data_IF_730436103970
#
_entry.id   IF_730436103970
#
_cell.length_a   1.000
_cell.length_b   1.000
_cell.length_c   1.000
_cell.angle_alpha   90.00
_cell.angle_beta   90.00
_cell.angle_gamma   90.00
#
_symmetry.space_group_name_H-M   'P 1'
#
loop_
_entity.id
_entity.type
_entity.pdbx_description
1 polymer ?
#
# COMPACT_ATOMS: atom_id res chain seq x y z
N UNK A 1 2.24 -11.12 -7.92
CA UNK A 1 1.25 -9.81 -7.30
C UNK A 1 -0.68 -10.80 -7.64
N UNK A 2 -0.70 -11.31 -9.01
CA UNK A 2 -2.02 -11.17 -9.43
C UNK A 2 -2.08 -13.08 -9.15
N UNK A 3 -1.21 -13.88 -9.19
CA UNK A 3 -1.08 -15.34 -8.85
C UNK A 3 -1.33 -15.19 -7.21
N UNK A 4 -0.82 -13.93 -6.73
CA UNK A 4 -0.80 -14.55 -4.85
C UNK A 4 -1.89 -13.61 -4.58
N UNK A 5 -3.55 -13.43 -5.33
CA UNK A 5 -4.40 -13.10 -5.23
C UNK A 5 -4.91 -11.04 -4.58
N UNK A 6 -3.42 -10.50 -5.54
CA UNK A 6 -3.57 -9.03 -4.97
C UNK A 6 -4.25 -8.62 -6.80
N UNK A 7 -5.07 -7.72 -6.80
CA UNK A 7 -5.56 -7.26 -7.91
C UNK A 7 -4.96 -6.13 -8.44
N UNK A 8 -5.04 -5.08 -9.59
CA UNK A 8 -4.52 -3.92 -9.52
C UNK A 8 -5.77 -3.45 -8.99
N UNK A 9 -5.26 -2.34 -8.65
CA UNK A 9 -5.95 -1.26 -7.57
C UNK A 9 -6.49 -0.01 -8.93
N UNK A 10 -7.68 -0.34 -9.47
CA UNK A 10 -8.52 0.83 -10.72
C UNK A 10 -7.71 2.31 -11.08
N UNK A 11 -7.30 2.31 -11.96
CA UNK A 11 -6.93 3.36 -12.42
C UNK A 11 -8.03 4.30 -12.50
N UNK A 12 -8.16 5.07 -11.66
CA UNK A 12 -9.71 5.87 -11.47
C UNK A 12 -9.06 6.97 -12.90
N UNK A 13 -10.30 6.85 -13.80
CA UNK A 13 -10.11 7.81 -14.97
C UNK A 13 -10.09 9.34 -14.32
N UNK A 14 -9.40 10.33 -15.24
CA UNK A 14 -9.02 11.59 -14.39
C UNK A 14 -10.19 12.40 -14.26
N UNK A 15 -11.47 12.30 -14.78
CA UNK A 15 -12.38 12.84 -14.72
C UNK A 15 -13.55 12.11 -14.05
N UNK A 16 -13.45 11.14 -13.06
CA UNK A 16 -14.00 10.76 -11.59
C UNK A 16 -13.25 11.25 -10.63
N UNK A 17 -11.92 11.85 -10.77
CA UNK A 17 -10.91 12.17 -10.14
C UNK A 17 -11.53 13.60 -9.20
N UNK A 18 -11.80 14.65 -10.01
CA UNK A 18 -12.26 15.77 -9.54
C UNK A 18 -13.46 15.81 -9.19
N UNK A 19 -14.04 15.17 -9.43
CA UNK A 19 -15.78 15.15 -8.74
C UNK A 19 -16.05 13.96 -7.41
N UNK A 20 -14.47 13.08 -7.06
CA UNK A 20 -14.86 12.49 -6.30
C UNK A 20 -14.07 13.21 -5.19
N UNK A 21 -12.78 13.43 -5.35
CA UNK A 21 -11.81 14.58 -4.80
C UNK A 21 -13.22 16.36 -3.86
N UNK A 22 -13.29 16.14 -5.01
CA UNK A 22 -14.75 17.55 -4.70
C UNK A 22 -15.51 17.04 -3.57
N UNK A 23 -16.41 15.78 -4.01
CA UNK A 23 -17.32 15.13 -2.87
C UNK A 23 -16.77 14.58 -1.49
N UNK A 24 -15.14 14.47 -1.80
CA UNK A 24 -14.67 13.89 -0.70
C UNK A 24 -14.69 15.33 0.69
N UNK A 25 -14.26 16.16 0.13
CA UNK A 25 -13.97 17.66 0.63
C UNK A 25 -15.66 18.14 1.09
N UNK A 26 -16.49 17.64 0.07
CA UNK A 26 -17.78 18.84 0.24
C UNK A 26 -18.15 17.16 1.50
N UNK A 27 -17.64 16.40 2.32
CA UNK A 27 -18.42 15.76 3.09
C UNK A 27 -19.63 14.39 2.93
N UNK A 28 -19.50 13.54 1.39
CA UNK A 28 -20.58 12.84 0.99
C UNK A 28 -18.94 11.28 1.32
N UNK A 29 -19.85 10.75 2.23
CA UNK A 29 -18.87 9.17 2.83
C UNK A 29 -19.60 8.28 1.52
N UNK A 30 -18.28 8.30 0.89
CA UNK A 30 -18.56 7.54 -0.01
C UNK A 30 -17.74 5.97 0.47
N UNK A 31 -18.35 5.14 0.52
CA UNK A 31 -18.00 3.76 1.31
C UNK A 31 -17.12 2.80 0.01
N UNK A 32 -16.41 3.38 -1.22
CA UNK A 32 -16.18 2.60 -2.02
C UNK A 32 -14.88 3.78 -3.02
N UNK A 33 -14.72 5.14 -1.36
CA UNK A 33 -13.68 5.54 -2.15
C UNK A 33 -12.37 5.22 -2.10
N UNK A 34 -11.90 6.00 -3.67
CA UNK A 34 -10.74 5.29 -3.92
C UNK A 34 -9.18 5.55 -3.04
N UNK A 35 -8.32 4.64 -3.45
CA UNK A 35 -7.08 4.52 -2.42
C UNK A 35 -6.54 5.48 -3.17
N UNK A 36 -6.21 6.17 -1.82
CA UNK A 36 -5.50 7.63 -1.83
C UNK A 36 -4.10 7.32 -2.62
N UNK A 37 -3.71 8.39 -3.32
CA UNK A 37 -2.70 8.63 -4.17
C UNK A 37 -1.38 8.52 -3.05
N UNK A 38 -0.42 8.52 -3.03
CA UNK A 38 0.84 8.89 -2.25
C UNK A 38 2.07 8.80 -3.08
N UNK A 39 2.90 9.60 -2.61
CA UNK A 39 4.08 10.58 -3.07
C UNK A 39 4.90 9.93 -2.35
N UNK A 40 5.99 9.52 -3.53
CA UNK A 40 7.85 9.39 -3.24
C UNK A 40 8.31 10.07 -4.25
N UNK A 41 9.69 10.62 -4.21
CA UNK A 41 10.55 11.52 -5.33
C UNK A 41 8.98 12.48 -5.99
N UNK A 42 8.37 13.29 -5.06
CA UNK A 42 7.50 14.21 -5.89
C UNK A 42 6.98 13.81 -6.76
N UNK A 43 6.15 12.99 -7.16
CA UNK A 43 5.25 12.15 -7.90
C UNK A 43 4.35 11.15 -7.26
N UNK A 44 3.34 10.64 -8.17
CA UNK A 44 2.23 9.65 -7.75
C UNK A 44 3.03 8.13 -8.05
N UNK A 45 2.60 6.99 -7.51
CA UNK A 45 3.23 5.46 -7.22
C UNK A 45 2.75 5.70 -8.89
N UNK A 46 3.67 4.64 -9.14
CA UNK A 46 3.66 4.32 -10.61
C UNK A 46 2.32 2.81 -10.77
N UNK A 47 1.98 1.84 -9.62
CA UNK A 47 1.23 1.11 -9.79
C UNK A 47 0.68 0.80 -8.22
N UNK A 48 -0.26 0.42 -8.06
CA UNK A 48 -1.16 0.06 -7.04
C UNK A 48 -1.84 -1.08 -7.11
N UNK A 49 -1.88 -2.14 -5.95
CA UNK A 49 -2.44 -3.39 -5.42
C UNK A 49 -3.74 -3.25 -4.58
N UNK A 50 -4.59 -4.57 -4.62
CA UNK A 50 -5.55 -4.37 -3.72
C UNK A 50 -5.98 -5.99 -3.60
N UNK A 51 -5.81 -6.43 -1.88
CA UNK A 51 -6.15 -7.40 -1.94
C UNK A 51 -7.98 -7.46 -0.46
N UNK A 52 -8.68 -7.87 -0.96
CA UNK A 52 -10.12 -7.84 -0.49
C UNK A 52 -9.82 -8.67 0.94
N UNK A 53 -10.42 -8.73 2.15
CA UNK A 53 -10.21 -9.36 3.04
C UNK A 53 -11.76 -10.33 3.57
N UNK A 54 -11.70 -11.41 2.96
CA UNK A 54 -13.26 -12.14 3.65
C UNK A 54 -14.05 -11.66 2.25
N UNK A 55 -15.09 -11.57 3.23
CA UNK A 55 -16.63 -10.09 2.43
C UNK A 55 -16.80 -8.90 2.89
N UNK A 56 -16.13 -8.35 3.60
CA UNK A 56 -16.45 -7.24 4.35
C UNK A 56 -15.28 -5.94 3.62
N UNK A 57 -16.20 -4.93 2.84
CA UNK A 57 -15.60 -4.07 1.89
C UNK A 57 -15.06 -3.04 2.37
N UNK A 58 -14.80 -3.18 3.97
CA UNK A 58 -14.20 -2.05 4.67
C UNK A 58 -13.02 -2.53 5.33
N UNK A 59 -12.12 -3.80 4.69
CA UNK A 59 -11.07 -4.19 4.79
C UNK A 59 -9.97 -4.61 3.73
N UNK A 60 -9.20 -3.88 3.64
CA UNK A 60 -8.67 -4.31 2.25
C UNK A 60 -6.85 -3.94 2.58
N UNK A 61 -6.25 -4.85 1.80
CA UNK A 61 -4.62 -5.08 1.98
C UNK A 61 -4.42 -4.64 0.81
N UNK A 62 -3.48 -3.06 1.24
CA UNK A 62 -3.15 -2.44 -0.41
C UNK A 62 -1.81 -2.12 -0.08
N UNK A 63 -1.34 -2.52 -1.48
CA UNK A 63 0.54 -2.04 -1.77
C UNK A 63 0.68 -1.30 -3.18
N UNK A 64 1.16 -0.26 -2.53
CA UNK A 64 1.42 0.36 -3.67
C UNK A 64 3.60 0.56 -4.03
N UNK A 65 3.35 0.95 -5.59
CA UNK A 65 5.41 1.29 -5.69
C UNK A 65 5.39 1.77 -6.59
N UNK A 66 6.82 2.25 -6.54
CA UNK A 66 7.24 3.57 -7.36
C UNK A 66 8.64 2.76 -7.84
N UNK A 67 8.66 2.58 -9.24
CA UNK A 67 10.12 2.67 -9.83
C UNK A 67 11.16 3.72 -10.08
N UNK A 68 12.56 3.19 -9.66
CA UNK A 68 13.58 4.03 -8.89
C UNK A 68 14.03 4.24 -10.74
N UNK A 69 14.30 5.53 -10.67
CA UNK A 69 15.01 6.54 -12.12
C UNK A 69 16.25 5.09 -12.14
N UNK A 70 16.66 5.31 -11.07
CA UNK A 70 18.41 4.66 -11.10
C UNK A 70 18.09 3.16 -11.21
N UNK A 71 18.77 2.31 -11.90
CA UNK A 71 18.93 0.92 -12.36
C UNK A 71 20.19 -0.01 -11.59
N UNK A 72 20.13 -1.15 -11.32
CA UNK A 72 20.95 -1.92 -10.87
C UNK A 72 22.50 -2.29 -11.99
N UNK A 73 23.48 -3.34 -11.26
CA UNK A 73 24.35 -3.43 -12.46
C UNK A 73 23.72 -4.23 -13.53
N UNK A 74 22.72 -4.92 -13.42
CA UNK A 74 22.05 -5.54 -14.73
C UNK A 74 20.93 -4.62 -15.47
N UNK A 75 20.86 -3.19 -15.00
CA UNK A 75 20.20 -2.48 -16.04
C UNK A 75 18.60 -2.42 -15.32
N UNK A 76 18.20 -3.02 -14.10
CA UNK A 76 16.71 -3.31 -13.77
C UNK A 76 16.49 -2.38 -12.73
N UNK A 77 15.43 -1.58 -12.60
CA UNK A 77 15.08 -0.66 -12.15
C UNK A 77 14.91 -1.25 -10.81
N UNK A 78 14.82 -1.04 -9.31
CA UNK A 78 14.89 -1.18 -7.98
C UNK A 78 13.30 -0.65 -7.91
N UNK A 79 12.12 -0.89 -7.12
CA UNK A 79 10.76 -0.82 -6.91
C UNK A 79 10.90 -0.61 -5.47
N UNK A 80 10.34 0.62 -5.07
CA UNK A 80 10.35 1.10 -3.70
C UNK A 80 8.67 0.77 -3.18
N UNK A 81 8.27 0.02 -2.17
CA UNK A 81 7.03 -0.45 -1.91
C UNK A 81 6.40 0.36 -0.70
N UNK A 82 5.22 0.96 -0.80
CA UNK A 82 4.51 0.87 0.58
C UNK A 82 3.13 0.18 0.27
N UNK A 83 3.28 -0.42 1.52
CA UNK A 83 2.05 -1.42 1.99
C UNK A 83 1.24 -1.12 2.99
N UNK A 84 0.05 -1.21 3.05
CA UNK A 84 -1.24 -0.81 4.27
C UNK A 84 -2.40 -1.21 4.39
N UNK A 85 -2.83 -1.57 5.49
CA UNK A 85 -3.65 -2.30 5.64
C UNK A 85 -5.14 -1.70 6.49
N UNK A 86 -5.96 -1.51 5.56
CA UNK A 86 -7.66 -0.71 5.77
C UNK A 86 -7.99 -1.44 6.97
N UNK A 87 -8.41 -1.11 8.34
CA UNK A 87 -8.39 -2.24 9.61
C UNK A 87 -10.43 -1.79 9.71
N UNK A 88 -10.92 -0.69 9.54
CA UNK A 88 -12.16 0.04 9.55
C UNK A 88 -11.82 1.37 8.69
N UNK A 89 -13.50 1.46 8.85
CA UNK A 89 -14.21 2.51 8.61
C UNK A 89 -14.44 2.82 9.96
N UNK A 90 -14.06 4.48 10.24
CA UNK A 90 -14.56 5.21 11.81
C UNK A 90 -14.75 6.46 11.58
N UNK A 91 -15.48 7.08 12.24
CA UNK A 91 -15.42 8.79 12.51
C UNK A 91 -13.87 8.87 12.87
N UNK A 92 -13.89 10.17 11.64
CA UNK A 92 -12.91 11.22 12.24
C UNK A 92 -12.77 11.98 13.33
N UNK A 93 -11.77 11.74 13.98
CA UNK A 93 -12.17 12.60 15.72
C UNK A 93 -12.15 14.21 15.52
N UNK A 94 -11.19 14.58 14.32
CA UNK A 94 -10.87 15.71 14.17
C UNK A 94 -11.64 16.68 13.16
N UNK A 95 -12.21 15.78 12.36
CA UNK A 95 -13.36 15.85 11.29
C UNK A 95 -14.63 15.75 11.25
N UNK A 96 -15.00 14.98 12.23
CA UNK A 96 -16.34 14.20 11.74
C UNK A 96 -16.84 13.26 10.37
N UNK A 97 -15.59 13.24 9.58
CA UNK A 97 -16.10 12.47 8.77
C UNK A 97 -15.56 11.07 8.38
N UNK A 98 -15.90 10.33 7.77
CA UNK A 98 -15.89 8.98 7.77
C UNK A 98 -14.55 8.62 7.21
N UNK A 99 -13.46 8.23 7.88
CA UNK A 99 -12.28 7.97 7.36
C UNK A 99 -12.08 6.58 7.77
N UNK A 100 -11.20 5.94 6.49
CA UNK A 100 -10.42 4.53 6.35
C UNK A 100 -9.63 4.55 7.71
N UNK A 101 -9.22 4.01 8.68
CA UNK A 101 -8.24 3.85 10.07
C UNK A 101 -7.24 2.82 9.18
N UNK A 102 -6.06 3.15 8.82
CA UNK A 102 -4.89 2.56 8.55
C UNK A 102 -4.31 1.61 9.95
N UNK A 103 -4.29 0.13 10.14
CA UNK A 103 -3.85 -0.39 11.00
C UNK A 103 -2.51 0.01 11.46
N UNK A 104 -2.16 0.17 12.75
CA UNK A 104 -0.86 0.53 13.02
C UNK A 104 0.48 -0.42 13.09
N UNK A 105 0.33 -1.37 12.88
CA UNK A 105 1.04 -2.33 12.86
C UNK A 105 1.51 -2.33 10.74
N UNK A 106 2.58 -1.57 10.65
CA UNK A 106 3.16 -1.51 9.16
C UNK A 106 3.87 -3.17 8.97
N UNK A 107 4.51 -3.63 10.23
CA UNK A 107 5.10 -5.14 9.87
C UNK A 107 4.76 -6.21 9.42
N UNK A 108 3.05 -6.49 10.40
CA UNK A 108 2.45 -6.83 9.69
C UNK A 108 1.89 -7.12 8.14
N UNK A 109 1.43 -6.23 7.49
CA UNK A 109 1.10 -5.78 6.44
C UNK A 109 2.46 -5.98 5.48
N UNK A 110 3.54 -5.44 5.50
CA UNK A 110 5.22 -6.21 4.59
C UNK A 110 5.09 -7.08 4.71
N UNK A 111 4.95 -7.74 6.07
CA UNK A 111 4.78 -9.27 6.24
C UNK A 111 3.95 -10.13 5.44
N UNK A 112 2.64 -9.73 5.34
CA UNK A 112 1.49 -10.45 4.26
C UNK A 112 2.01 -10.26 3.17
N UNK A 113 2.13 -9.63 2.92
CA UNK A 113 3.10 -8.85 1.26
C UNK A 113 3.87 -10.20 0.44
N UNK A 114 5.17 -9.94 1.97
CA UNK A 114 5.92 -11.05 1.50
C UNK A 114 5.58 -12.67 1.39
N UNK A 115 4.67 -13.09 2.15
CA UNK A 115 4.16 -13.98 2.54
C UNK A 115 2.98 -15.07 1.46
N UNK A 116 2.11 -13.60 0.79
CA UNK A 116 1.85 -14.27 0.33
C UNK A 116 2.69 -14.59 -1.52
N UNK A 117 3.55 -13.37 -2.02
CA UNK A 117 4.16 -13.53 -3.01
C UNK A 117 4.89 -14.95 -2.77
N UNK A 118 5.62 -15.82 -1.57
CA UNK A 118 6.20 -16.54 -1.37
C UNK A 118 5.24 -18.21 -1.55
N UNK A 119 4.17 -17.95 -0.98
CA UNK A 119 2.96 -18.78 -1.45
C UNK A 119 2.77 -18.87 -2.35
N UNK A 120 2.95 -18.00 -3.31
CA UNK A 120 2.43 -18.06 -4.70
C UNK A 120 3.66 -18.55 -5.77
N UNK A 121 4.87 -18.44 -5.10
CA UNK A 121 6.17 -18.96 -5.62
C UNK A 121 6.18 -17.61 -6.16
N UNK A 122 5.84 -16.77 -6.30
CA UNK A 122 5.93 -15.19 -7.19
C UNK A 122 7.74 -14.60 -6.49
N UNK A 123 8.16 -15.56 -5.63
CA UNK A 123 9.25 -14.92 -5.18
C UNK A 123 10.54 -15.55 -4.81
N UNK A 124 11.74 -15.14 -6.11
CA UNK A 124 13.05 -15.80 -6.32
C UNK A 124 13.79 -15.86 -5.06
N UNK A 125 13.72 -14.32 -4.04
CA UNK A 125 14.78 -14.83 -3.57
C UNK A 125 14.04 -13.31 -2.24
N UNK A 126 14.74 -13.28 -1.04
CA UNK A 126 14.12 -12.29 -0.52
C UNK A 126 15.57 -12.07 0.68
N UNK A 127 15.83 -10.83 1.18
CA UNK A 127 16.75 -10.25 1.95
C UNK A 127 16.44 -9.26 3.18
N UNK A 128 16.79 -9.05 4.14
CA UNK A 128 16.01 -8.30 5.17
C UNK A 128 17.33 -7.87 5.37
N UNK A 129 17.04 -6.24 5.99
CA UNK A 129 18.15 -5.21 6.30
C UNK A 129 17.64 -4.47 7.67
N UNK A 130 18.52 -5.57 8.87
CA UNK A 130 17.86 -4.81 10.08
C UNK A 130 18.10 -3.22 10.59
N UNK A 131 17.55 -2.94 11.14
CA UNK A 131 17.24 -1.35 11.65
C UNK A 131 17.60 -0.36 10.54
N UNK A 132 16.85 -0.33 9.11
CA UNK A 132 16.73 0.58 8.06
C UNK A 132 16.36 1.32 8.94
N UNK A 133 14.76 1.46 9.83
CA UNK A 133 13.76 2.80 10.16
C UNK A 133 14.54 2.86 11.37
N UNK A 134 14.95 3.93 11.43
CA UNK A 134 15.38 3.98 13.15
C UNK A 134 14.73 4.85 13.82
N UNK A 135 13.29 5.15 13.33
CA UNK A 135 12.64 5.70 13.99
C UNK A 135 11.12 4.87 13.71
N UNK A 136 10.73 3.97 15.38
CA UNK A 136 9.95 2.99 15.08
C UNK A 136 8.57 3.32 15.35
N UNK A 137 8.11 4.46 15.26
CA UNK A 137 6.47 4.60 15.83
C UNK A 137 6.27 6.18 15.62
N UNK A 138 5.07 6.73 15.02
CA UNK A 138 4.22 7.94 15.15
C UNK A 138 3.17 8.14 14.46
N UNK A 139 2.64 8.86 13.69
CA UNK A 139 1.42 8.61 13.54
C UNK A 139 1.53 9.60 11.60
N UNK A 140 0.56 8.90 10.59
CA UNK A 140 0.65 9.24 9.65
C UNK A 140 0.30 10.52 8.99
N UNK A 141 0.15 10.84 8.13
CA UNK A 141 -1.19 12.10 7.82
C UNK A 141 -2.49 12.40 7.97
N UNK A 142 -2.89 11.19 8.20
CA UNK A 142 -4.35 10.77 8.92
C UNK A 142 -4.36 10.98 10.21
N UNK A 143 -3.32 10.80 11.18
CA UNK A 143 -3.28 11.43 12.44
C UNK A 143 -3.49 9.74 13.01
N UNK A 144 -3.36 8.36 11.86
CA UNK A 144 -3.47 7.29 12.57
C UNK A 144 -1.92 6.59 13.01
N UNK A 145 -1.65 5.92 14.43
CA UNK A 145 -0.50 5.86 14.83
C UNK A 145 0.00 4.39 13.87
N UNK A 146 1.86 4.32 14.12
CA UNK A 146 1.89 3.13 13.08
C UNK A 146 3.42 3.10 14.22
N UNK A 147 3.70 1.83 13.97
CA UNK A 147 5.20 1.28 14.32
C UNK A 147 5.36 0.08 13.53
N UNK A 148 6.92 0.06 13.84
CA UNK A 148 7.95 -0.84 13.08
C UNK A 148 8.92 -2.00 13.54
N UNK A 149 9.12 -2.68 13.81
CA UNK A 149 10.12 -3.85 14.13
C UNK A 149 11.75 -3.13 13.46
N UNK A 150 11.88 -1.96 12.59
CA UNK A 150 12.82 -1.60 11.93
C UNK A 150 13.11 -1.80 10.62
N UNK A 151 12.76 -3.42 10.24
CA UNK A 151 13.57 -3.70 9.08
C UNK A 151 12.64 -3.19 7.88
N UNK A 152 13.93 -3.29 6.72
CA UNK A 152 13.46 -3.36 5.32
C UNK A 152 13.81 -4.66 4.69
N UNK A 153 12.39 -5.34 4.61
CA UNK A 153 12.39 -6.59 3.41
C UNK A 153 12.83 -6.32 1.61
N UNK A 154 13.52 -6.74 1.46
CA UNK A 154 14.46 -6.44 -0.25
C UNK A 154 13.63 -8.09 -0.92
N UNK A 155 12.50 -8.10 -2.10
CA UNK A 155 12.72 -9.07 -2.88
C UNK A 155 12.94 -9.14 -3.88
N UNK A 156 13.19 -9.90 -4.67
CA UNK A 156 13.52 -10.44 -6.09
C UNK A 156 11.98 -11.60 -6.66
N UNK A 157 11.63 -10.42 -7.53
CA UNK A 157 10.39 -11.61 -7.94
C UNK A 157 10.71 -12.54 -8.97
N UNK A 158 10.16 -13.81 -8.82
CA UNK A 158 10.18 -14.96 -9.94
C UNK A 158 9.91 -14.56 -11.47
N UNK A 159 10.79 -14.99 -12.27
CA UNK A 159 10.53 -14.60 -13.60
C UNK A 159 8.66 -15.54 -13.96
N UNK A 160 8.57 -15.26 -14.47
CA UNK A 160 6.99 -15.31 -14.84
C UNK A 160 7.28 -16.54 -16.23
N UNK A 161 7.21 -18.24 -16.04
CA UNK A 161 7.05 -18.55 -16.80
C UNK A 161 6.32 -19.01 -18.03
N UNK A 162 6.58 -18.27 -19.60
CA UNK A 162 6.33 -18.14 -20.34
C UNK A 162 5.19 -19.33 -20.78
#
# INVERSE_FOLDING_TARGET
MLASGWLVADPLSIKDDLRIAADTVLGESYVNAPVSNLFLWGRKEDVAFEQPVGNDPRKRHHVRFWQSSELDADSQPAWMGSASYDKHVGLSHTTGQITHHIAADVDAERDHLFETLRASGGLASEQEVKNFHTIREGRNGGGDPWYTDGRLLIGTLAKSSE
#
